data_IF_087459507389
#
_entry.id   IF_087459507389
#
_cell.length_a   1.000
_cell.length_b   1.000
_cell.length_c   1.000
_cell.angle_alpha   90.00
_cell.angle_beta   90.00
_cell.angle_gamma   90.00
#
_symmetry.space_group_name_H-M   'P 1'
#
loop_
_entity.id
_entity.type
_entity.pdbx_description
1 polymer ?
#
# COMPACT_ATOMS: atom_id res chain seq x y z
N UNK A 1 -14.00 3.51 0.36
CA UNK A 1 -13.84 4.89 -0.01
C UNK A 1 -12.34 5.39 0.92
N UNK A 2 -12.57 6.48 0.82
CA UNK A 2 -11.06 7.40 0.92
C UNK A 2 -9.94 6.59 1.11
N UNK A 3 -9.75 5.76 0.08
CA UNK A 3 -8.04 4.81 -0.14
C UNK A 3 -7.14 6.10 -0.38
N UNK A 4 -6.02 6.13 -0.18
CA UNK A 4 -4.63 7.11 -0.42
C UNK A 4 -3.79 5.93 -1.38
N UNK A 5 -3.49 6.46 -2.38
CA UNK A 5 -2.71 5.51 -3.18
C UNK A 5 -0.86 6.90 -3.03
N UNK A 6 0.35 6.06 -2.54
CA UNK A 6 0.82 7.58 -2.70
C UNK A 6 2.41 7.03 -3.18
N UNK A 7 2.53 7.40 -4.33
CA UNK A 7 3.64 7.01 -4.85
C UNK A 7 4.98 8.11 -4.84
N UNK A 8 4.58 9.58 -4.35
CA UNK A 8 6.39 10.20 -4.11
C UNK A 8 6.89 10.07 -3.03
N UNK A 9 7.80 10.06 -3.12
CA UNK A 9 8.83 10.24 -1.95
C UNK A 9 9.92 11.20 -1.58
N UNK A 10 10.03 11.69 -0.76
CA UNK A 10 11.56 12.43 -0.33
C UNK A 10 11.97 12.06 0.77
N UNK A 11 13.69 12.97 0.65
CA UNK A 11 14.57 12.01 1.17
C UNK A 11 14.26 12.35 2.71
N UNK A 12 14.69 10.81 3.53
CA UNK A 12 14.86 11.28 5.45
C UNK A 12 15.49 11.93 6.09
N UNK A 13 16.55 12.57 5.52
CA UNK A 13 18.02 13.61 5.98
C UNK A 13 17.04 15.37 5.01
N UNK A 14 16.88 15.60 6.47
CA UNK A 14 16.53 16.88 6.37
C UNK A 14 17.11 18.19 5.45
N UNK A 15 18.21 17.87 5.53
CA UNK A 15 19.06 18.93 4.64
C UNK A 15 19.23 18.93 3.23
N UNK A 16 18.56 17.43 2.53
CA UNK A 16 19.14 16.88 1.52
C UNK A 16 17.03 17.38 1.04
N UNK A 17 16.39 17.54 1.79
CA UNK A 17 14.74 17.89 1.35
C UNK A 17 14.50 19.52 1.51
N UNK A 18 15.58 19.59 2.01
CA UNK A 18 15.59 21.40 2.03
C UNK A 18 16.05 21.88 0.74
N UNK A 19 17.17 21.50 -0.02
CA UNK A 19 17.36 21.26 -1.39
C UNK A 19 18.98 20.82 -1.84
N UNK A 20 18.85 20.37 -2.75
CA UNK A 20 20.43 20.09 -3.41
C UNK A 20 20.95 20.66 -4.21
N UNK A 21 22.16 20.57 -5.00
CA UNK A 21 22.70 20.81 -5.76
C UNK A 21 23.16 20.03 -7.00
N UNK A 22 22.65 20.46 -8.30
CA UNK A 22 22.88 19.42 -9.66
C UNK A 22 24.72 19.69 -9.98
N UNK A 23 24.81 18.65 -11.03
CA UNK A 23 26.15 19.10 -11.21
C UNK A 23 26.61 20.52 -11.85
N UNK A 24 25.48 21.24 -12.26
CA UNK A 24 25.46 22.52 -12.99
C UNK A 24 25.64 23.91 -11.91
N UNK A 25 25.00 23.37 -10.87
CA UNK A 25 25.11 24.18 -9.10
C UNK A 25 23.67 24.34 -9.07
N UNK A 26 22.55 24.33 -10.33
CA UNK A 26 21.79 24.77 -9.61
C UNK A 26 20.78 23.95 -8.56
N UNK A 27 19.74 25.01 -7.53
CA UNK A 27 19.23 24.01 -6.61
C UNK A 27 17.78 23.27 -6.75
N UNK A 28 17.53 22.10 -6.86
CA UNK A 28 16.30 21.45 -6.53
C UNK A 28 16.15 20.59 -5.28
N UNK A 29 14.75 20.59 -4.97
CA UNK A 29 14.31 19.65 -3.83
C UNK A 29 13.85 18.62 -4.17
N UNK A 30 14.87 17.44 -4.17
CA UNK A 30 14.60 15.75 -4.23
C UNK A 30 13.38 15.24 -3.96
N UNK A 31 12.52 14.96 -5.01
CA UNK A 31 11.46 14.23 -5.28
C UNK A 31 11.16 13.22 -6.11
N UNK A 32 10.84 11.95 -5.48
CA UNK A 32 11.03 11.02 -6.44
C UNK A 32 9.55 9.79 -6.32
N UNK A 33 9.28 9.03 -7.00
CA UNK A 33 8.46 8.28 -6.66
C UNK A 33 8.48 6.97 -7.37
N UNK A 34 8.53 5.49 -6.91
CA UNK A 34 7.82 4.39 -7.15
C UNK A 34 6.45 4.00 -7.27
N UNK A 35 6.32 3.46 -8.16
CA UNK A 35 5.21 2.73 -8.49
C UNK A 35 4.48 1.72 -7.75
N UNK A 36 2.97 1.79 -7.36
CA UNK A 36 2.42 0.86 -6.59
C UNK A 36 1.64 -0.31 -7.52
N UNK A 37 1.64 -1.05 -7.30
CA UNK A 37 1.01 -2.30 -7.73
C UNK A 37 0.59 -2.89 -7.04
N UNK A 38 -1.23 -2.81 -7.97
CA UNK A 38 -2.27 -3.68 -7.21
C UNK A 38 -2.40 -4.81 -8.01
N UNK A 39 -3.12 -6.08 -7.75
CA UNK A 39 -3.57 -6.87 -8.13
C UNK A 39 -4.87 -7.12 -8.65
N UNK A 40 -5.97 -8.03 -9.32
CA UNK A 40 -6.70 -8.34 -9.87
C UNK A 40 -7.61 -8.19 -8.63
N UNK A 41 -9.22 -8.17 -8.10
CA UNK A 41 -9.98 -8.30 -7.72
C UNK A 41 -9.27 -8.52 -6.00
N UNK A 42 -8.81 -7.31 -5.76
CA UNK A 42 -8.32 -6.36 -4.67
C UNK A 42 -9.59 -5.92 -3.78
N UNK A 43 -9.66 -5.91 -2.69
CA UNK A 43 -10.49 -4.94 -1.78
C UNK A 43 -9.76 -4.46 -0.92
N UNK A 44 -9.75 -3.02 -1.18
CA UNK A 44 -8.63 -2.55 -0.04
C UNK A 44 -10.02 -1.35 0.47
N UNK A 45 -10.21 -1.48 1.67
CA UNK A 45 -11.43 -0.99 2.57
C UNK A 45 -11.23 0.52 3.40
N UNK A 46 -12.05 0.99 3.77
CA UNK A 46 -11.99 2.54 4.03
C UNK A 46 -10.81 2.89 4.63
N UNK A 47 -10.12 3.96 4.22
CA UNK A 47 -9.22 4.74 4.85
C UNK A 47 -7.73 4.03 4.70
N UNK A 48 -7.46 2.79 4.26
CA UNK A 48 -6.48 2.35 3.46
C UNK A 48 -5.31 3.20 2.93
N UNK A 49 -3.93 3.54 3.06
CA UNK A 49 -2.78 4.02 2.76
C UNK A 49 -2.13 3.08 1.59
N UNK A 50 -1.67 2.86 1.32
CA UNK A 50 -0.68 2.38 0.12
C UNK A 50 0.53 3.09 0.10
N UNK A 51 1.90 2.57 0.87
CA UNK A 51 2.88 3.54 0.38
C UNK A 51 3.57 2.90 -0.95
N UNK A 52 4.20 4.04 -1.29
CA UNK A 52 5.36 3.78 -2.50
C UNK A 52 6.46 3.06 -2.66
N UNK A 53 5.91 2.19 -4.02
CA UNK A 53 6.29 0.73 -4.51
C UNK A 53 5.95 -0.16 -3.77
N UNK A 54 4.75 -0.47 -2.92
CA UNK A 54 4.29 -1.46 -3.11
C UNK A 54 3.50 -2.43 -3.86
N UNK A 55 3.76 -3.67 -4.13
CA UNK A 55 2.96 -4.79 -4.60
C UNK A 55 1.86 -5.07 -3.59
N UNK A 56 0.35 -5.24 -4.09
CA UNK A 56 -0.53 -6.11 -3.44
C UNK A 56 -0.94 -7.30 -4.47
N UNK A 57 -0.53 -8.66 -3.90
CA UNK A 57 -1.00 -9.75 -4.74
C UNK A 57 -2.50 -9.68 -5.14
N UNK A 58 -3.15 -10.63 -5.76
CA UNK A 58 -4.81 -11.07 -6.74
C UNK A 58 -5.26 -11.33 -5.60
N UNK A 59 -6.47 -11.29 -5.50
CA UNK A 59 -7.57 -11.28 -4.54
C UNK A 59 -7.43 -11.05 -3.09
N UNK A 60 -6.90 -10.28 -2.41
CA UNK A 60 -6.11 -10.01 -1.33
C UNK A 60 -7.01 -9.28 -0.97
N UNK A 61 -8.13 -8.89 0.29
CA UNK A 61 -8.02 -7.94 1.19
C UNK A 61 -7.41 -7.15 2.17
N UNK A 62 -7.50 -5.94 2.17
CA UNK A 62 -6.91 -4.74 3.23
C UNK A 62 -7.85 -4.12 4.22
N UNK A 63 -7.70 -4.54 5.69
CA UNK A 63 -8.62 -4.25 6.21
C UNK A 63 -8.89 -2.56 6.44
N UNK A 64 -9.70 -2.22 6.75
CA UNK A 64 -10.08 -0.82 6.65
C UNK A 64 -9.02 0.30 7.92
N UNK A 65 -8.63 0.86 7.60
CA UNK A 65 -7.25 2.05 8.69
C UNK A 65 -6.29 1.31 8.30
N UNK A 66 -5.33 0.90 7.54
CA UNK A 66 -4.51 0.11 7.54
C UNK A 66 -3.44 0.68 6.57
N UNK A 67 -2.10 1.02 6.80
CA UNK A 67 -0.94 1.56 6.18
C UNK A 67 -0.20 0.29 5.47
N UNK A 68 -0.28 0.63 4.42
CA UNK A 68 0.46 -0.76 3.82
C UNK A 68 1.99 -0.52 3.33
N UNK A 69 2.98 -0.43 4.00
CA UNK A 69 4.20 -0.73 3.82
C UNK A 69 5.37 -1.73 3.29
N UNK A 70 4.79 -2.60 2.99
CA UNK A 70 5.66 -3.50 2.08
C UNK A 70 4.80 -4.34 1.64
N UNK A 71 5.49 -5.23 0.60
CA UNK A 71 4.78 -6.73 -0.20
C UNK A 71 3.73 -7.27 0.43
N UNK A 72 2.00 -7.53 -0.18
CA UNK A 72 1.12 -8.09 0.41
C UNK A 72 0.90 -9.44 -0.31
N UNK A 73 1.21 -11.02 -0.40
CA UNK A 73 0.80 -12.02 -1.24
C UNK A 73 -0.42 -12.16 -1.07
N UNK A 74 -0.35 -12.30 -2.28
CA UNK A 74 -1.95 -12.76 -3.38
C UNK A 74 -2.43 -13.47 -2.10
N UNK A 75 -4.35 -13.40 -2.28
CA UNK A 75 -5.44 -14.61 -1.35
C UNK A 75 -5.08 -13.96 0.17
N UNK A 76 -4.55 -12.99 1.00
CA UNK A 76 -4.41 -13.00 2.25
C UNK A 76 -5.49 -11.99 2.55
N UNK A 77 -5.94 -11.87 3.87
CA UNK A 77 -6.52 -10.99 4.26
C UNK A 77 -5.12 -10.07 5.50
N UNK A 78 -5.27 -9.05 5.17
CA UNK A 78 -4.35 -8.13 5.69
C UNK A 78 -4.64 -7.07 6.37
N UNK A 79 -4.06 -6.48 7.63
CA UNK A 79 -4.26 -4.93 7.85
C UNK A 79 -3.54 -4.91 9.50
N UNK A 80 -3.87 -3.75 9.83
CA UNK A 80 -2.91 -2.94 10.44
C UNK A 80 -1.93 -1.97 10.20
N UNK A 81 -1.49 -0.84 11.48
CA UNK A 81 -0.14 -0.07 11.13
C UNK A 81 0.85 -0.50 11.74
N UNK A 82 2.11 -0.96 11.21
CA UNK A 82 2.25 -1.04 9.82
C UNK A 82 1.44 -2.59 8.94
N UNK A 83 0.69 -2.98 8.39
CA UNK A 83 -0.12 -3.77 7.65
C UNK A 83 0.75 -4.63 7.52
N UNK A 84 0.09 -6.08 8.15
CA UNK A 84 0.39 -7.30 8.32
C UNK A 84 -0.07 -8.42 7.22
N UNK A 85 -0.12 -9.70 6.92
CA UNK A 85 -1.05 -10.57 7.04
C UNK A 85 -1.40 -11.42 8.31
N UNK A 86 -2.89 -11.06 8.10
CA UNK A 86 -3.29 -11.68 9.06
C UNK A 86 -3.88 -13.30 9.61
N UNK A 87 -4.17 -13.94 7.56
CA UNK A 87 -4.50 -15.11 7.34
C UNK A 87 -5.08 -15.23 6.25
N UNK A 88 -4.80 -16.79 5.56
CA UNK A 88 -5.12 -16.79 4.25
C UNK A 88 -6.79 -16.53 4.13
N UNK A 89 -6.85 -16.32 2.68
CA UNK A 89 -8.48 -16.75 2.38
C UNK A 89 -8.92 -17.72 1.59
N UNK A 90 -9.95 -18.75 2.09
CA UNK A 90 -10.04 -20.24 2.21
C UNK A 90 -11.31 -19.53 1.70
N UNK A 91 -11.90 -20.95 0.99
CA UNK A 91 -13.51 -21.46 1.15
C UNK A 91 -14.40 -21.14 1.83
N UNK A 92 -13.97 -20.97 3.55
CA UNK A 92 -14.68 -21.22 4.39
C UNK A 92 -15.44 -19.46 4.86
N UNK A 93 -14.39 -18.39 3.81
CA UNK A 93 -14.49 -17.20 3.68
C UNK A 93 -16.04 -17.02 3.25
N UNK A 94 -16.41 -18.29 2.05
CA UNK A 94 -17.61 -17.98 1.05
C UNK A 94 -18.60 -17.54 1.69
N UNK A 95 -19.54 -16.39 0.97
CA UNK A 95 -20.54 -16.13 1.44
C UNK A 95 -21.79 -17.13 1.21
N UNK A 96 -21.75 -18.04 0.61
CA UNK A 96 -22.32 -19.27 0.63
C UNK A 96 -23.05 -19.58 1.75
N UNK A 97 -22.21 -19.73 2.69
CA UNK A 97 -22.70 -20.32 4.20
C UNK A 97 -23.12 -19.11 4.57
N UNK A 98 -23.96 -17.87 4.35
CA UNK A 98 -24.74 -16.88 4.89
C UNK A 98 -26.04 -17.50 4.04
N UNK A 99 -26.31 -18.08 2.80
CA UNK A 99 -27.31 -18.52 2.18
C UNK A 99 -28.06 -19.44 2.54
N UNK A 100 -27.52 -20.44 2.96
CA UNK A 100 -28.33 -21.93 3.47
C UNK A 100 -28.55 -22.01 4.47
N UNK A 101 -29.43 -21.09 5.61
CA UNK A 101 -29.55 -21.32 6.71
C UNK A 101 -31.14 -21.85 6.67
#
# INVERSE_FOLDING_TARGET
PNVSLVTPLHPLIAEERAGMRDAVGKTFSPCYAKPIHIGNHVWLAAGVIVCPGVTIGDGTVIAAGSVVTHDIPPHVLAGGVPCRVIREITESDSAASLLTD
#
